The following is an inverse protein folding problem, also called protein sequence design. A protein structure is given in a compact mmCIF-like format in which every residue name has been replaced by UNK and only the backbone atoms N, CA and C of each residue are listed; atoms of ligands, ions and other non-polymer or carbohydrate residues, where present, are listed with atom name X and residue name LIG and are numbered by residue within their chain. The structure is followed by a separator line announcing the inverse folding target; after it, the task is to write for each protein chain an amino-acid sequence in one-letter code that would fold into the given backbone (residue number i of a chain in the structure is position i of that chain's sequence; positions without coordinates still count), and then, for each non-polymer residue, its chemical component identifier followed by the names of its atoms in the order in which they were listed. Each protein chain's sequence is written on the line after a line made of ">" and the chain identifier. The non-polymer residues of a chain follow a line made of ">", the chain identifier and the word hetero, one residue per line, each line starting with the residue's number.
data_IF_205751119988
#
_entry.id   IF_205751119988
#
_cell.length_a   1.000
_cell.length_b   1.000
_cell.length_c   1.000
_cell.angle_alpha   90.00
_cell.angle_beta   90.00
_cell.angle_gamma   90.00
#
_symmetry.space_group_name_H-M   'P 1'
#
loop_
_entity.id
_entity.type
_entity.pdbx_description
1 polymer ?
#
# COMPACT_ATOMS: atom_id res chain seq x y z
N UNK A 1 65.87 -40.01 45.13
CA UNK A 1 64.83 -40.04 45.89
C UNK A 1 64.24 -38.59 45.38
N UNK A 2 62.69 -38.63 44.72
CA UNK A 2 61.89 -37.92 44.10
C UNK A 2 61.48 -37.07 45.82
N UNK A 3 61.23 -35.73 45.81
CA UNK A 3 60.96 -35.02 46.75
C UNK A 3 59.58 -34.63 46.17
N UNK A 4 58.37 -34.73 47.34
CA UNK A 4 56.87 -34.49 46.73
C UNK A 4 56.64 -32.94 46.60
N UNK A 5 56.24 -33.01 45.07
CA UNK A 5 56.16 -31.94 44.41
C UNK A 5 55.27 -31.10 45.59
N UNK A 6 54.82 -29.71 46.32
CA UNK A 6 54.27 -29.32 46.64
C UNK A 6 52.69 -28.39 45.86
N UNK A 7 51.54 -29.46 45.86
CA UNK A 7 50.30 -28.80 45.39
C UNK A 7 50.34 -27.21 46.09
N UNK A 8 50.50 -26.27 45.26
CA UNK A 8 50.38 -24.83 45.90
C UNK A 8 48.51 -24.63 45.38
N UNK A 9 47.70 -24.76 46.67
CA UNK A 9 46.07 -24.72 46.68
C UNK A 9 45.83 -22.63 46.13
N UNK A 10 44.63 -22.63 45.49
CA UNK A 10 44.10 -21.59 45.60
C UNK A 10 43.71 -20.72 46.44
N UNK A 11 44.01 -19.24 46.44
CA UNK A 11 43.78 -18.57 48.12
C UNK A 11 42.13 -18.13 47.49
N UNK A 12 41.59 -18.00 48.88
CA UNK A 12 39.92 -17.26 48.77
C UNK A 12 39.81 -16.21 47.58
N UNK A 13 40.73 -15.45 47.50
CA UNK A 13 41.10 -13.92 46.79
C UNK A 13 41.08 -13.61 45.25
N UNK A 14 41.58 -15.41 45.25
CA UNK A 14 42.20 -15.74 43.73
C UNK A 14 40.55 -16.02 43.04
N UNK A 15 39.97 -16.85 43.76
CA UNK A 15 38.58 -17.80 43.81
C UNK A 15 37.79 -16.29 43.44
N UNK A 16 37.52 -15.50 44.10
CA UNK A 16 36.73 -14.18 44.10
C UNK A 16 37.12 -13.53 43.29
N UNK A 17 38.59 -12.92 43.17
CA UNK A 17 38.92 -12.34 41.54
C UNK A 17 38.36 -12.39 40.48
N UNK A 18 38.41 -14.19 40.32
CA UNK A 18 37.78 -14.72 38.98
C UNK A 18 36.46 -14.37 39.07
N UNK A 19 35.84 -14.92 39.62
CA UNK A 19 34.77 -14.51 39.82
C UNK A 19 34.18 -13.15 39.73
N UNK A 20 34.63 -12.37 40.38
CA UNK A 20 34.43 -10.93 39.72
C UNK A 20 34.56 -10.56 38.45
N UNK A 21 35.71 -11.02 37.82
CA UNK A 21 36.00 -10.13 36.28
C UNK A 21 35.16 -11.25 35.81
N UNK A 22 35.11 -12.83 35.89
CA UNK A 22 33.61 -13.84 35.03
C UNK A 22 32.08 -12.86 34.94
N UNK A 23 32.07 -12.32 36.03
CA UNK A 23 30.58 -11.76 36.72
C UNK A 23 30.78 -10.41 35.32
N UNK A 24 31.55 -9.41 35.55
CA UNK A 24 31.88 -8.37 35.01
C UNK A 24 31.88 -8.80 33.18
N UNK A 25 32.80 -9.91 32.85
CA UNK A 25 32.80 -10.24 31.06
C UNK A 25 31.25 -10.63 31.02
N UNK A 26 30.33 -11.64 31.59
CA UNK A 26 28.73 -11.98 31.42
C UNK A 26 28.08 -10.97 31.62
N UNK A 27 27.84 -9.58 32.23
CA UNK A 27 27.06 -8.63 32.36
C UNK A 27 27.76 -7.85 30.67
N UNK A 28 29.00 -7.70 30.09
CA UNK A 28 28.81 -6.78 28.85
C UNK A 28 28.60 -7.63 27.74
N UNK A 29 28.99 -9.17 28.02
CA UNK A 29 28.41 -9.97 26.69
C UNK A 29 26.50 -9.80 26.80
N UNK A 30 25.91 -10.42 27.90
CA UNK A 30 24.42 -9.94 27.34
C UNK A 30 24.39 -8.76 27.41
N UNK A 31 24.87 -7.38 27.66
CA UNK A 31 24.58 -6.01 26.85
C UNK A 31 24.96 -5.99 25.82
N UNK A 32 26.13 -6.20 25.52
CA UNK A 32 26.13 -6.40 23.67
C UNK A 32 25.05 -7.27 23.12
N UNK A 33 24.88 -8.15 23.96
CA UNK A 33 23.91 -9.25 22.97
C UNK A 33 22.41 -8.64 22.71
N UNK A 34 21.61 -7.83 23.81
CA UNK A 34 20.45 -7.35 23.88
C UNK A 34 20.50 -6.12 23.08
N UNK A 35 22.00 -4.98 23.10
CA UNK A 35 21.83 -4.20 22.20
C UNK A 35 21.61 -4.42 20.56
N UNK A 36 22.50 -5.48 20.57
CA UNK A 36 22.38 -6.45 18.80
C UNK A 36 20.81 -6.82 18.65
N UNK A 37 20.36 -7.58 19.33
CA UNK A 37 18.95 -7.85 19.31
C UNK A 37 17.85 -7.16 18.90
N UNK A 38 18.24 -5.68 19.42
CA UNK A 38 17.21 -4.37 19.46
C UNK A 38 17.47 -4.17 18.03
N UNK A 39 18.70 -3.63 17.57
CA UNK A 39 18.83 -3.38 16.45
C UNK A 39 18.35 -4.00 15.08
N UNK A 40 18.53 -5.25 15.57
CA UNK A 40 17.75 -6.27 14.08
C UNK A 40 16.16 -6.13 14.42
N UNK A 41 15.86 -5.77 14.90
CA UNK A 41 14.10 -5.68 15.27
C UNK A 41 13.65 -4.35 14.58
N UNK A 42 14.40 -3.71 14.99
CA UNK A 42 14.51 -2.19 14.38
C UNK A 42 14.07 -2.42 12.79
N UNK A 43 15.56 -2.35 12.33
CA UNK A 43 15.78 -3.15 11.13
C UNK A 43 14.90 -4.11 10.59
N UNK A 44 14.38 -5.00 11.23
CA UNK A 44 13.31 -5.63 10.61
C UNK A 44 12.04 -4.95 10.53
N UNK A 45 11.47 -3.90 11.20
CA UNK A 45 10.49 -3.77 11.23
C UNK A 45 10.36 -2.65 9.93
N UNK A 46 11.21 -1.58 10.17
CA UNK A 46 11.51 -0.65 8.87
C UNK A 46 11.19 -1.90 7.12
N UNK A 47 11.98 -2.66 7.26
CA UNK A 47 11.98 -3.58 5.70
C UNK A 47 10.69 -4.26 5.70
N UNK A 48 10.09 -4.46 6.27
CA UNK A 48 8.40 -5.08 6.29
C UNK A 48 7.47 -3.57 6.09
N UNK A 49 7.71 -2.57 6.47
CA UNK A 49 7.04 -0.96 6.29
C UNK A 49 7.64 -0.97 4.65
N UNK A 50 8.93 -1.03 4.46
CA UNK A 50 9.29 -0.60 3.39
C UNK A 50 8.66 -1.05 2.08
N UNK A 51 8.81 -2.85 2.36
CA UNK A 51 8.11 -3.84 1.75
C UNK A 51 6.56 -3.66 1.47
N UNK A 52 5.57 -3.27 2.47
CA UNK A 52 4.39 -3.04 2.44
C UNK A 52 4.09 -1.76 1.36
N UNK A 53 4.63 -0.77 1.87
CA UNK A 53 4.73 0.54 0.82
C UNK A 53 4.53 0.03 -0.72
N UNK A 54 5.90 -0.55 -1.47
CA UNK A 54 6.61 -0.84 -2.50
C UNK A 54 5.79 -2.05 -2.93
N UNK A 55 5.23 -2.79 -1.95
CA UNK A 55 3.79 -3.89 -2.69
C UNK A 55 2.33 -2.88 -3.10
N UNK A 56 2.60 -2.23 -1.87
CA UNK A 56 1.11 -1.30 -2.42
C UNK A 56 1.09 -0.20 -3.06
N UNK A 57 2.19 0.38 -3.10
CA UNK A 57 2.62 1.21 -4.73
C UNK A 57 2.26 0.35 -6.01
N UNK A 58 3.15 -1.01 -6.07
CA UNK A 58 2.61 -1.80 -7.51
C UNK A 58 1.80 -1.82 -7.64
N UNK A 59 0.43 -2.48 -6.77
CA UNK A 59 -0.73 -2.97 -6.42
C UNK A 59 -1.47 -1.68 -6.99
N UNK A 60 -1.15 -0.43 -6.44
CA UNK A 60 -2.16 0.53 -7.20
C UNK A 60 -1.76 1.08 -8.25
N UNK A 61 -0.65 0.50 -8.80
CA UNK A 61 -0.27 1.13 -10.42
C UNK A 61 -0.91 -0.03 -11.47
N UNK A 62 -0.64 -1.08 -10.84
CA UNK A 62 -1.42 -2.11 -11.55
C UNK A 62 -3.17 -1.86 -12.01
N UNK A 63 -3.61 -1.53 -10.74
CA UNK A 63 -5.50 -1.70 -10.94
C UNK A 63 -5.45 0.07 -11.69
N UNK A 64 -4.62 0.75 -11.69
CA UNK A 64 -4.58 2.07 -12.57
C UNK A 64 -4.56 1.51 -13.62
N UNK A 65 -3.51 1.03 -14.23
CA UNK A 65 -3.36 0.64 -15.95
C UNK A 65 -4.81 -0.33 -16.75
N UNK A 66 -5.57 -0.71 -15.35
CA UNK A 66 -6.82 -1.22 -16.04
C UNK A 66 -7.91 -0.38 -16.10
N UNK A 67 -7.30 0.59 -15.55
CA UNK A 67 -8.77 1.84 -15.13
C UNK A 67 -9.15 2.36 -16.76
N UNK A 68 -10.25 2.52 -16.46
CA UNK A 68 -11.38 2.71 -17.52
C UNK A 68 -12.83 3.67 -17.12
N UNK A 69 -13.96 4.50 -17.82
CA UNK A 69 -14.79 5.02 -17.83
C UNK A 69 -15.16 5.55 -18.92
N UNK A 70 -16.61 5.19 -19.01
CA UNK A 70 -17.16 5.73 -20.31
C UNK A 70 -18.66 6.62 -19.81
N UNK A 71 -18.80 7.56 -20.53
CA UNK A 71 -20.13 8.44 -20.34
C UNK A 71 -21.16 7.75 -20.92
N UNK A 72 -21.12 6.79 -21.62
CA UNK A 72 -22.08 5.78 -22.25
C UNK A 72 -22.61 4.61 -21.04
N UNK A 73 -21.65 4.21 -20.10
CA UNK A 73 -22.23 3.38 -19.12
C UNK A 73 -22.09 3.47 -17.59
N UNK A 74 -23.47 4.28 -17.48
CA UNK A 74 -23.38 5.15 -16.01
C UNK A 74 -22.77 4.27 -15.02
N UNK A 75 -22.82 3.02 -14.81
CA UNK A 75 -21.83 2.37 -14.02
C UNK A 75 -20.73 2.25 -13.78
N UNK A 76 -19.96 3.09 -14.97
CA UNK A 76 -18.59 3.31 -14.81
C UNK A 76 -17.84 4.64 -14.13
N UNK A 77 -16.79 4.76 -13.35
CA UNK A 77 -16.69 5.97 -12.63
C UNK A 77 -14.80 5.57 -12.67
N UNK A 78 -14.90 6.90 -12.85
CA UNK A 78 -13.40 7.68 -11.81
C UNK A 78 -13.53 8.59 -11.07
N UNK A 79 -13.69 8.72 -9.56
CA UNK A 79 -13.26 10.07 -8.91
C UNK A 79 -12.30 9.72 -7.40
N UNK A 80 -11.87 11.10 -7.41
CA UNK A 80 -11.32 11.12 -6.31
C UNK A 80 -11.13 12.59 -5.33
N UNK A 81 -11.32 12.23 -3.95
CA UNK A 81 -11.40 12.83 -3.28
C UNK A 81 -10.16 13.48 -2.25
N UNK A 82 -9.64 14.77 -2.43
CA UNK A 82 -8.65 14.97 -1.17
C UNK A 82 -9.32 15.38 0.23
N UNK A 83 -9.29 13.59 0.93
CA UNK A 83 -9.66 13.91 2.28
C UNK A 83 -8.73 13.98 3.34
N UNK A 84 -8.79 14.29 4.47
CA UNK A 84 -7.75 14.48 5.21
C UNK A 84 -8.03 13.80 6.46
N UNK A 85 -6.80 13.56 7.62
CA UNK A 85 -7.30 12.71 8.75
C UNK A 85 -6.36 13.85 9.49
N UNK A 86 -7.20 14.00 10.57
CA UNK A 86 -5.74 14.86 11.49
C UNK A 86 -4.68 15.91 10.84
N UNK A 87 -5.47 16.76 9.94
CA UNK A 87 -4.49 17.60 9.10
C UNK A 87 -3.28 16.74 7.81
N UNK A 88 -3.04 15.42 7.86
CA UNK A 88 -2.54 14.36 7.31
C UNK A 88 -3.80 13.87 5.80
N UNK A 89 -2.87 14.41 4.64
CA UNK A 89 -3.79 13.60 3.57
C UNK A 89 -4.27 11.92 3.34
N UNK A 90 -5.34 12.12 3.21
CA UNK A 90 -6.03 10.93 3.60
C UNK A 90 -6.80 10.48 2.19
N UNK A 91 -6.06 10.88 0.91
CA UNK A 91 -7.31 10.62 -0.56
C UNK A 91 -7.83 9.56 -0.69
N UNK A 92 -9.02 9.64 -1.32
CA UNK A 92 -10.35 8.68 -1.52
C UNK A 92 -10.52 8.83 -3.22
N UNK A 93 -9.89 7.35 -3.65
CA UNK A 93 -9.79 7.40 -4.95
C UNK A 93 -11.10 6.05 -5.37
N UNK A 94 -11.52 5.84 -6.10
CA UNK A 94 -12.62 5.51 -6.48
C UNK A 94 -12.57 4.83 -8.37
N UNK A 95 -12.93 3.87 -9.12
CA UNK A 95 -12.55 3.85 -9.97
C UNK A 95 -12.75 2.25 -10.77
N UNK A 96 -13.70 2.58 -11.83
CA UNK A 96 -13.77 1.01 -12.60
C UNK A 96 -12.19 0.66 -13.08
N UNK A 97 -12.22 -0.70 -12.98
CA UNK A 97 -10.87 -1.18 -13.74
C UNK A 97 -11.45 -2.89 -14.71
N UNK A 98 -10.51 -2.99 -15.12
CA UNK A 98 -10.45 -3.99 -15.63
C UNK A 98 -9.49 -4.59 -14.58
N UNK A 99 -10.12 -6.47 -14.13
CA UNK A 99 -9.14 -6.79 -13.25
C UNK A 99 -9.35 -8.39 -13.75
N UNK A 100 -8.45 -8.93 -13.44
CA UNK A 100 -7.94 -10.49 -13.63
C UNK A 100 -9.19 -11.38 -12.87
N UNK A 101 -9.75 -12.21 -13.07
CA UNK A 101 -11.27 -13.02 -12.42
C UNK A 101 -10.08 -13.43 -11.22
N UNK A 102 -10.56 -13.27 -9.86
CA UNK A 102 -10.56 -14.28 -8.92
C UNK A 102 -10.69 -15.86 -8.94
N UNK A 103 -9.76 -16.31 -10.03
CA UNK A 103 -9.69 -17.80 -9.61
C UNK A 103 -10.26 -18.65 -8.92
N UNK A 104 -10.02 -18.18 -7.26
CA UNK A 104 -10.12 -18.70 -5.78
C UNK A 104 -11.30 -18.17 -5.28
N UNK A 105 -12.18 -17.70 -5.90
CA UNK A 105 -13.30 -17.71 -5.53
C UNK A 105 -14.45 -18.23 -6.10
N UNK A 106 -15.35 -19.16 -6.10
CA UNK A 106 -16.17 -20.07 -6.41
C UNK A 106 -17.55 -19.29 -7.26
N UNK A 107 -17.60 -18.38 -6.98
CA UNK A 107 -18.69 -17.44 -7.87
C UNK A 107 -18.04 -16.96 -9.15
N UNK A 108 -19.06 -16.58 -9.72
CA UNK A 108 -18.30 -16.31 -11.59
C UNK A 108 -18.10 -14.70 -11.18
N UNK A 109 -16.86 -14.67 -11.03
CA UNK A 109 -16.29 -13.33 -11.62
C UNK A 109 -16.10 -12.35 -12.64
N UNK A 110 -16.80 -10.66 -12.54
CA UNK A 110 -16.37 -10.19 -13.57
C UNK A 110 -15.25 -9.79 -13.99
N UNK A 111 -15.28 -9.52 -15.28
CA UNK A 111 -13.69 -8.79 -15.36
C UNK A 111 -13.89 -7.14 -15.38
N UNK A 112 -14.74 -6.71 -14.90
CA UNK A 112 -14.78 -5.73 -14.61
C UNK A 112 -15.47 -5.21 -13.09
N UNK A 113 -14.72 -4.82 -12.21
CA UNK A 113 -14.92 -4.21 -10.80
C UNK A 113 -14.87 -3.41 -10.70
N UNK A 114 -15.36 -2.36 -9.69
CA UNK A 114 -15.34 -1.34 -9.38
C UNK A 114 -13.91 -1.61 -7.72
N UNK A 115 -13.05 0.03 -8.04
CA UNK A 115 -11.98 -0.51 -6.83
C UNK A 115 -11.75 1.15 -6.04
N UNK A 116 -11.83 0.64 -4.63
CA UNK A 116 -12.21 1.73 -3.97
C UNK A 116 -10.21 2.02 -3.02
N UNK A 117 -9.67 2.96 -3.09
CA UNK A 117 -8.41 3.30 -2.34
C UNK A 117 -8.78 4.32 -1.17
N UNK A 118 -9.02 3.89 -0.02
CA UNK A 118 -9.26 5.03 0.87
C UNK A 118 -8.11 4.78 2.81
N UNK A 119 -7.98 5.59 3.39
CA UNK A 119 -7.52 5.31 4.79
C UNK A 119 -8.60 5.09 5.43
N UNK A 120 -7.71 4.33 6.76
CA UNK A 120 -8.57 4.35 8.07
C UNK A 120 -7.95 4.87 9.00
N UNK A 121 -7.92 5.20 9.95
CA UNK A 121 -7.33 5.75 11.12
C UNK A 121 -6.52 4.65 11.52
N UNK A 122 -5.38 4.39 12.00
CA UNK A 122 -4.30 3.73 12.35
C UNK A 122 -5.24 2.96 14.10
N UNK A 123 -4.82 1.60 14.89
CA UNK A 123 -4.69 1.86 15.97
C UNK A 123 -3.92 2.13 16.58
N UNK A 124 -2.97 3.04 16.32
CA UNK A 124 -2.63 4.15 17.65
C UNK A 124 -3.11 5.66 17.59
N UNK A 125 -4.52 5.79 16.98
CA UNK A 125 -5.11 6.93 16.38
C UNK A 125 -4.20 8.04 16.04
N UNK A 126 -2.89 8.23 15.72
CA UNK A 126 -1.67 9.00 15.01
C UNK A 126 -1.30 8.89 13.59
N UNK A 127 -1.85 7.55 13.31
CA UNK A 127 -0.94 7.25 11.76
C UNK A 127 -2.45 6.81 10.66
N UNK A 128 -2.27 6.50 9.82
CA UNK A 128 -3.26 5.94 8.77
C UNK A 128 -2.94 4.21 8.36
N UNK A 129 -3.76 4.06 7.87
CA UNK A 129 -4.06 2.33 7.27
C UNK A 129 -4.89 2.61 6.42
N UNK A 130 -3.26 2.28 4.76
CA UNK A 130 -4.47 2.21 3.49
C UNK A 130 -4.96 0.85 3.54
N UNK A 131 -6.09 1.12 3.06
CA UNK A 131 -7.39 -0.51 2.52
C UNK A 131 -7.46 -0.27 0.80
N UNK A 132 -7.59 -1.48 0.14
CA UNK A 132 -8.35 -1.24 -0.82
C UNK A 132 -9.35 -2.20 -0.78
N UNK A 133 -10.60 -1.73 -1.47
CA UNK A 133 -11.61 -2.36 -1.22
C UNK A 133 -12.32 -2.91 -2.89
N UNK A 134 -12.20 -4.13 -3.30
CA UNK A 134 -12.98 -4.53 -4.87
C UNK A 134 -14.37 -5.08 -4.50
N UNK A 135 -15.39 -4.43 -5.57
CA UNK A 135 -16.77 -5.17 -5.57
C UNK A 135 -16.79 -5.51 -7.21
N UNK A 136 -17.96 -6.48 -7.49
CA UNK A 136 -17.80 -6.48 -8.58
C UNK A 136 -18.85 -6.43 -9.08
N UNK A 137 -18.88 -5.37 -10.41
CA UNK A 137 -19.80 -4.40 -11.00
C UNK A 137 -20.96 -5.06 -11.41
N UNK A 138 -22.25 -4.80 -10.72
CA UNK A 138 -23.64 -5.37 -10.61
C UNK A 138 -23.98 -5.11 -12.22
N UNK A 139 -24.21 -6.20 -12.64
CA UNK A 139 -25.17 -5.82 -13.65
C UNK A 139 -26.53 -5.63 -13.78
N UNK A 140 -26.66 -6.56 -12.43
CA UNK A 140 -27.91 -7.11 -11.81
C UNK A 140 -27.80 -7.27 -10.59
N UNK A 141 -28.94 -6.51 -9.61
CA UNK A 141 -28.97 -6.62 -8.76
C UNK A 141 -28.16 -6.07 -7.25
N UNK A 142 -28.44 -5.50 -6.51
CA UNK A 142 -28.82 -5.26 -5.12
C UNK A 142 -27.59 -5.17 -3.58
N UNK A 143 -26.79 -6.70 -3.74
CA UNK A 143 -25.93 -6.71 -3.23
C UNK A 143 -24.51 -6.95 -4.15
N UNK A 144 -23.74 -6.53 -3.78
CA UNK A 144 -22.46 -6.58 -4.42
C UNK A 144 -21.40 -7.26 -3.21
N UNK A 145 -20.97 -8.34 -3.67
CA UNK A 145 -20.11 -8.74 -2.55
C UNK A 145 -18.62 -7.51 -2.53
N UNK A 146 -18.15 -6.99 -1.53
CA UNK A 146 -17.41 -6.33 -1.42
C UNK A 146 -16.06 -6.94 -0.22
N UNK A 147 -14.89 -6.87 -1.17
CA UNK A 147 -13.48 -7.78 -0.38
C UNK A 147 -12.41 -6.88 -0.29
N UNK A 148 -12.17 -6.46 1.08
CA UNK A 148 -11.37 -5.54 1.42
C UNK A 148 -10.15 -6.05 2.38
N UNK A 149 -9.26 -5.28 1.59
CA UNK A 149 -7.88 -5.57 2.08
C UNK A 149 -7.07 -4.81 2.46
N UNK A 150 -6.34 -4.53 3.80
CA UNK A 150 -5.37 -3.50 4.21
C UNK A 150 -4.04 -4.25 3.36
N UNK A 151 -3.81 -3.04 2.50
CA UNK A 151 -2.41 -2.73 2.29
C UNK A 151 -1.12 -2.53 3.00
N UNK A 152 -1.74 -1.58 3.11
CA UNK A 152 -0.29 -0.71 4.17
C UNK A 152 -0.94 -0.29 5.91
N UNK A 153 0.02 -0.17 6.93
CA UNK A 153 0.09 0.57 7.97
C UNK A 153 1.13 1.38 8.41
N UNK A 154 0.25 2.11 9.55
CA UNK A 154 1.58 2.93 10.06
C UNK A 154 1.77 4.08 8.74
N UNK A 155 0.88 4.29 8.02
CA UNK A 155 1.10 5.75 7.48
C UNK A 155 1.05 6.97 7.91
N UNK A 156 1.87 8.05 7.71
CA UNK A 156 1.69 9.37 8.03
C UNK A 156 0.80 9.95 6.79
N UNK A 157 0.53 9.62 5.27
CA UNK A 157 -0.59 10.19 4.41
C UNK A 157 -0.25 9.36 3.12
N UNK A 158 -1.79 9.49 2.45
CA UNK A 158 -2.01 8.64 1.38
C UNK A 158 -2.35 9.99 0.80
N UNK A 159 -1.84 10.31 -0.43
CA UNK A 159 -2.06 11.35 -1.82
C UNK A 159 -2.64 11.18 -3.09
N UNK A 160 -3.49 11.81 -3.94
CA UNK A 160 -3.52 11.43 -4.60
C UNK A 160 -3.45 12.76 -5.66
N UNK A 161 -2.94 12.66 -6.45
CA UNK A 161 -2.89 13.81 -7.89
C UNK A 161 -3.26 13.73 -9.05
N UNK A 162 -4.07 14.26 -9.98
CA UNK A 162 -4.50 13.93 -11.07
C UNK A 162 -4.28 15.05 -12.11
N UNK A 163 -3.83 14.69 -13.59
CA UNK A 163 -3.55 15.39 -14.46
C UNK A 163 -4.37 15.10 -15.49
N UNK A 164 -4.84 15.97 -16.49
CA UNK A 164 -5.11 15.85 -17.93
C UNK A 164 -4.56 17.08 -19.04
N UNK A 165 -3.89 17.78 -18.29
CA UNK A 165 -2.84 18.83 -19.02
C UNK A 165 -2.02 19.05 -18.50
N UNK A 166 -1.02 20.11 -17.81
CA UNK A 166 -0.12 21.06 -17.55
C UNK A 166 -0.82 20.52 -15.99
N UNK A 167 -1.80 21.06 -15.53
CA UNK A 167 -2.24 21.50 -14.10
C UNK A 167 -2.73 20.09 -13.79
N UNK A 168 -1.97 19.83 -12.19
CA UNK A 168 -2.33 19.44 -11.30
C UNK A 168 -3.56 19.37 -10.24
N UNK A 169 -4.37 18.83 -10.19
CA UNK A 169 -5.77 18.50 -8.88
C UNK A 169 -6.00 17.65 -8.22
N UNK A 170 -5.69 17.46 -6.90
CA UNK A 170 -6.32 16.31 -5.75
C UNK A 170 -7.95 15.94 -6.02
N UNK A 171 -8.40 16.47 -6.77
CA UNK A 171 -9.87 16.06 -6.47
C UNK A 171 -10.80 15.95 -8.09
N UNK A 172 -11.22 15.15 -8.62
CA UNK A 172 -11.51 14.77 -9.76
C UNK A 172 -13.02 14.36 -9.48
N UNK A 173 -13.81 14.26 -10.52
CA UNK A 173 -14.01 15.28 -11.64
C UNK A 173 -13.58 16.82 -10.57
N UNK A 174 -12.61 18.34 -10.91
CA UNK A 174 -12.25 19.20 -10.71
C UNK A 174 -13.29 20.15 -10.82
N UNK A 175 -13.64 21.29 -10.33
CA UNK A 175 -14.39 22.34 -9.88
C UNK A 175 -15.15 22.58 -11.36
N UNK A 176 -14.99 22.13 -12.83
CA UNK A 176 -15.60 22.35 -13.82
C UNK A 176 -16.02 21.08 -14.21
N UNK A 177 -17.08 20.38 -13.29
CA UNK A 177 -17.75 18.62 -13.18
C UNK A 177 -18.57 18.35 -14.32
N UNK A 178 -18.61 19.13 -15.15
CA UNK A 178 -19.68 18.71 -16.65
C UNK A 178 -18.57 18.13 -17.63
N UNK A 179 -17.73 19.04 -17.57
CA UNK A 179 -16.68 18.65 -18.78
C UNK A 179 -15.95 17.41 -18.55
N UNK A 180 -15.69 16.74 -17.26
CA UNK A 180 -14.81 15.54 -16.99
C UNK A 180 -15.44 14.58 -15.85
N UNK A 181 -16.89 14.69 -16.65
CA UNK A 181 -18.03 13.16 -16.29
C UNK A 181 -18.07 12.50 -16.50
N UNK A 182 -17.12 11.15 -16.20
CA UNK A 182 -17.42 10.21 -17.31
C UNK A 182 -16.05 10.03 -18.38
N UNK A 183 -15.05 11.17 -17.66
CA UNK A 183 -13.83 10.93 -18.49
C UNK A 183 -12.26 10.39 -17.63
N UNK A 184 -11.75 9.84 -17.73
CA UNK A 184 -10.00 9.63 -17.11
C UNK A 184 -9.19 11.16 -16.76
N UNK A 185 -8.52 11.01 -16.27
CA UNK A 185 -6.98 11.63 -16.08
C UNK A 185 -6.39 11.21 -16.93
N UNK A 186 -5.36 11.95 -17.68
CA UNK A 186 -4.51 11.29 -18.42
C UNK A 186 -2.92 10.57 -17.34
N UNK A 187 -2.46 11.66 -16.33
CA UNK A 187 -1.87 10.97 -15.30
C UNK A 187 -2.45 11.01 -14.04
N UNK A 188 -2.05 10.19 -13.39
CA UNK A 188 -2.27 10.23 -11.88
C UNK A 188 -0.67 9.66 -10.91
N UNK A 189 -0.51 10.92 -10.09
CA UNK A 189 0.35 10.99 -9.09
C UNK A 189 0.27 10.50 -8.05
N UNK A 190 0.15 9.28 -7.02
CA UNK A 190 -0.07 8.96 -5.73
C UNK A 190 1.18 9.14 -5.06
N UNK A 191 1.04 9.45 -3.66
CA UNK A 191 2.20 9.52 -2.83
C UNK A 191 1.78 8.59 -1.43
N UNK A 192 2.66 7.76 -0.88
CA UNK A 192 2.26 7.36 0.55
C UNK A 192 3.64 7.76 1.50
N UNK A 193 3.15 8.73 2.46
CA UNK A 193 4.28 9.05 3.15
C UNK A 193 4.22 7.82 4.59
N UNK A 194 5.21 7.41 4.83
CA UNK A 194 5.47 6.73 5.73
C UNK A 194 5.59 7.59 7.16
N UNK A 195 5.53 6.78 8.32
CA UNK A 195 5.50 6.92 10.11
C UNK A 195 6.95 8.03 9.96
N UNK A 196 7.88 8.17 9.37
CA UNK A 196 8.91 9.03 9.68
C UNK A 196 9.06 10.62 8.53
N UNK A 197 8.13 10.66 8.00
CA UNK A 197 7.89 11.56 6.87
C UNK A 197 8.27 11.45 5.66
N UNK A 198 8.78 10.01 5.05
CA UNK A 198 9.27 9.57 3.80
C UNK A 198 8.52 9.83 3.15
N UNK A 199 8.69 10.79 1.84
CA UNK A 199 7.46 10.28 0.58
C UNK A 199 7.87 9.31 -0.73
N UNK A 200 6.72 8.38 -0.71
CA UNK A 200 6.69 7.33 -2.06
C UNK A 200 5.70 7.51 -3.13
N UNK A 201 6.27 8.16 -3.99
CA UNK A 201 5.72 8.75 -4.94
C UNK A 201 6.06 7.81 -6.35
N UNK A 202 5.02 8.01 -7.05
CA UNK A 202 4.83 7.45 -8.29
C UNK A 202 3.85 8.01 -9.86
N UNK A 203 4.18 7.69 -10.55
CA UNK A 203 3.31 8.51 -11.36
C UNK A 203 2.94 7.52 -12.55
N UNK A 204 1.73 7.74 -13.11
CA UNK A 204 1.31 6.45 -13.95
C UNK A 204 0.08 7.43 -14.99
N UNK A 205 0.69 6.70 -16.18
CA UNK A 205 -0.24 7.53 -17.55
C UNK A 205 -1.16 6.29 -17.33
N UNK A 206 -2.62 7.17 -17.63
CA UNK A 206 -3.71 5.35 -18.33
C UNK A 206 -4.06 5.61 -19.73
N UNK A 207 -3.66 4.59 -19.92
CA UNK A 207 -4.04 4.10 -21.18
C UNK A 207 -5.10 4.68 -21.85
N UNK A 208 -5.91 4.41 -21.28
CA UNK A 208 -7.61 4.87 -21.87
C UNK A 208 -8.04 6.31 -21.77
N UNK A 209 -7.25 7.19 -21.25
CA UNK A 209 -7.43 8.47 -20.98
C UNK A 209 -7.47 9.28 -22.32
N UNK A 210 -8.57 9.52 -22.77
CA UNK A 210 -8.70 10.64 -23.97
C UNK A 210 -9.81 9.42 -25.02
N UNK A 211 -9.88 8.02 -25.37
CA UNK A 211 -10.16 6.98 -26.13
C UNK A 211 -11.99 7.23 -25.69
N UNK A 212 -12.52 7.76 -26.11
CA UNK A 212 -14.12 7.57 -26.24
C UNK A 212 -14.52 5.67 -25.83
N UNK A 213 -14.91 5.32 -24.97
CA UNK A 213 -15.25 3.97 -24.73
C UNK A 213 -16.03 3.53 -26.05
N UNK A 214 -16.84 3.65 -26.89
CA UNK A 214 -17.42 3.92 -28.14
C UNK A 214 -16.89 3.04 -28.80
N UNK A 215 -15.33 2.35 -29.12
CA UNK A 215 -14.76 1.94 -30.10
C UNK A 215 -14.65 0.68 -29.34
N UNK A 216 -14.49 0.58 -27.72
CA UNK A 216 -14.39 -0.98 -27.73
C UNK A 216 -15.53 -1.76 -27.53
N UNK A 217 -16.99 -1.25 -27.29
CA UNK A 217 -17.89 -1.30 -27.53
C UNK A 217 -18.93 -1.61 -28.90
N UNK A 218 -18.23 -1.01 -29.76
CA UNK A 218 -18.40 -1.37 -31.46
C UNK A 218 -17.91 -2.19 -31.74
N UNK A 219 -18.88 -3.60 -31.67
CA UNK A 219 -18.37 -4.56 -32.21
C UNK A 219 -19.04 -4.68 -33.79
N UNK A 220 -18.04 -3.79 -34.55
CA UNK A 220 -19.10 -3.72 -36.23
C UNK A 220 -19.17 -5.04 -36.73
N UNK A 221 -20.61 -5.16 -36.74
CA UNK A 221 -21.74 -6.24 -37.47
C UNK A 221 -21.21 -5.92 -38.79
N UNK A 222 -19.99 -6.82 -39.22
CA UNK A 222 -19.84 -6.79 -40.68
C UNK A 222 -20.59 -7.51 -41.02
N UNK A 223 -21.31 -7.78 -42.09
CA UNK A 223 -22.39 -8.65 -42.82
C UNK A 223 -23.54 -8.15 -42.78
N UNK A 224 -24.29 -7.31 -43.36
CA UNK A 224 -25.29 -7.19 -44.12
C UNK A 224 -25.51 -6.23 -45.09
N UNK A 225 -24.60 -6.64 -46.45
CA UNK A 225 -24.69 -5.88 -47.61
C UNK A 225 -25.09 -7.45 -48.51
N UNK A 226 -26.37 -7.52 -48.69
CA UNK A 226 -26.70 -7.93 -50.14
C UNK A 226 -28.20 -7.30 -50.46
#
# INVERSE_FOLDING_TARGET
>A
MSGPRRRKGFTLIEVLLALAILSTVLVLLLSAFTGASRGLEVLTERSRQFRQIRISMDRIGADLLGAFSSPAVETTSFTCRADQFSGKPASTLIFTAFSLPDTSSPRPSTDIVKIRYYAKVGADGKTIDLYREQSDLPLIENRIPTTESRLATGLSGFRVEMSSGEKWSTEWPGGDAGAAKGRLPKRISFVLTDSLGKDFRRTVYLPLAGQEASILFSGKRAGQEK
#
